data_IF_862083176581
#
_entry.id   IF_862083176581
#
_cell.length_a   1.000
_cell.length_b   1.000
_cell.length_c   1.000
_cell.angle_alpha   90.00
_cell.angle_beta   90.00
_cell.angle_gamma   90.00
#
_symmetry.space_group_name_H-M   'P 1'
#
loop_
_entity.id
_entity.type
_entity.pdbx_description
1 polymer ?
#
# COMPACT_ATOMS: atom_id res chain seq x y z
N UNK A 1 9.29 -12.84 62.57
CA UNK A 1 8.32 -13.87 61.82
C UNK A 1 7.34 -12.89 60.68
N UNK A 2 7.69 -12.67 59.43
CA UNK A 2 6.82 -12.47 58.31
C UNK A 2 6.24 -11.51 57.89
N UNK A 3 6.47 -10.56 56.75
CA UNK A 3 6.74 -11.06 55.94
C UNK A 3 6.13 -10.04 55.16
N UNK A 4 7.27 -8.81 53.89
CA UNK A 4 7.23 -9.38 52.64
C UNK A 4 5.64 -8.64 51.70
N UNK A 5 6.01 -7.14 51.01
CA UNK A 5 6.17 -7.21 49.95
C UNK A 5 6.44 -5.71 49.39
N UNK A 6 7.68 -5.64 49.21
CA UNK A 6 7.96 -4.04 48.87
C UNK A 6 8.62 -5.04 47.09
N UNK A 7 7.95 -4.92 46.06
CA UNK A 7 8.26 -4.95 44.56
C UNK A 7 9.32 -3.87 44.12
N UNK A 8 10.04 -3.60 44.77
CA UNK A 8 11.02 -3.20 44.26
C UNK A 8 11.66 -3.44 42.97
N UNK A 9 11.13 -2.84 41.28
CA UNK A 9 11.93 -3.21 40.26
C UNK A 9 13.60 -2.92 40.70
N UNK A 10 13.67 -4.02 40.11
CA UNK A 10 15.30 -4.18 40.07
C UNK A 10 15.88 -3.33 39.19
N UNK A 11 17.16 -2.51 39.35
CA UNK A 11 17.50 -1.72 38.62
C UNK A 11 18.88 -2.63 37.18
N UNK A 12 18.33 -2.92 36.52
CA UNK A 12 19.27 -3.15 35.68
C UNK A 12 20.30 -2.90 34.79
N UNK A 13 21.75 -3.64 35.69
CA UNK A 13 23.01 -2.97 35.49
C UNK A 13 23.74 -2.13 34.04
N UNK A 14 24.13 -1.40 34.32
CA UNK A 14 24.68 -0.70 32.97
C UNK A 14 25.37 -1.39 32.48
N UNK A 15 26.18 -1.44 31.31
CA UNK A 15 27.32 -0.98 29.93
C UNK A 15 28.32 -3.07 30.50
N UNK A 16 27.77 -4.31 31.09
CA UNK A 16 28.47 -5.53 31.21
C UNK A 16 28.77 -6.30 30.03
N UNK A 17 29.72 -6.87 29.80
CA UNK A 17 30.43 -7.75 28.58
C UNK A 17 29.48 -9.04 29.16
N UNK A 18 28.81 -9.67 28.11
CA UNK A 18 28.66 -10.85 28.04
C UNK A 18 29.41 -11.72 27.88
N UNK A 19 29.64 -12.93 28.94
CA UNK A 19 30.19 -14.18 28.18
C UNK A 19 29.53 -15.54 27.96
N UNK A 20 30.02 -16.22 27.00
CA UNK A 20 29.31 -17.31 26.78
C UNK A 20 30.39 -18.43 26.30
N UNK A 21 30.16 -19.83 26.41
CA UNK A 21 31.11 -20.65 25.51
C UNK A 21 30.61 -21.43 25.07
N UNK A 22 31.23 -22.54 24.31
CA UNK A 22 30.35 -23.73 23.35
C UNK A 22 31.48 -24.66 23.37
N UNK A 23 30.77 -26.20 23.20
CA UNK A 23 31.90 -27.19 23.11
C UNK A 23 32.18 -27.55 21.56
N UNK A 24 32.82 -28.68 21.29
CA UNK A 24 32.79 -29.51 20.15
C UNK A 24 31.91 -29.69 19.03
N UNK A 25 30.49 -29.82 19.54
CA UNK A 25 29.63 -29.95 18.75
C UNK A 25 28.30 -28.63 18.38
N UNK A 26 28.89 -27.25 18.36
CA UNK A 26 28.51 -26.08 18.55
C UNK A 26 27.36 -25.64 19.94
N UNK A 27 27.11 -26.82 20.51
CA UNK A 27 26.04 -26.76 21.81
C UNK A 27 26.54 -25.18 22.82
N UNK A 28 25.71 -24.61 23.16
CA UNK A 28 25.73 -23.58 24.00
C UNK A 28 26.31 -24.42 25.18
N UNK A 29 27.52 -24.43 26.08
CA UNK A 29 27.45 -25.20 27.65
C UNK A 29 27.35 -23.50 28.46
N UNK A 30 27.60 -23.09 28.45
CA UNK A 30 27.23 -21.08 29.20
C UNK A 30 26.94 -20.37 28.89
N UNK A 31 26.37 -19.36 29.09
CA UNK A 31 26.17 -18.01 29.07
C UNK A 31 25.75 -17.32 30.17
N UNK A 32 26.08 -16.15 30.11
CA UNK A 32 25.81 -15.17 31.20
C UNK A 32 24.65 -14.61 31.30
N UNK A 33 23.36 -13.74 31.82
CA UNK A 33 22.44 -12.76 31.65
C UNK A 33 22.56 -11.64 30.81
N UNK A 34 22.15 -11.21 30.18
CA UNK A 34 20.79 -11.96 29.47
C UNK A 34 20.41 -12.30 28.61
N UNK A 35 21.97 -13.41 27.84
CA UNK A 35 22.01 -14.57 26.67
C UNK A 35 21.38 -15.39 26.95
N UNK A 36 21.55 -16.23 28.18
CA UNK A 36 21.12 -17.21 28.88
C UNK A 36 19.42 -17.30 28.74
N UNK A 37 18.57 -16.11 29.25
CA UNK A 37 17.16 -15.99 29.27
C UNK A 37 16.78 -15.61 27.79
N UNK A 38 17.86 -15.32 26.71
CA UNK A 38 17.00 -15.36 25.17
C UNK A 38 17.22 -16.62 24.83
N UNK A 39 17.93 -17.25 25.12
CA UNK A 39 18.50 -18.84 24.67
C UNK A 39 17.31 -19.75 24.68
N UNK A 40 16.77 -19.24 25.88
CA UNK A 40 15.92 -20.52 26.68
C UNK A 40 14.05 -19.83 26.22
N UNK A 41 14.23 -18.64 26.16
CA UNK A 41 12.66 -18.24 25.28
C UNK A 41 12.64 -17.99 24.15
N UNK A 42 13.89 -18.70 23.38
CA UNK A 42 13.85 -18.76 21.99
C UNK A 42 13.65 -20.16 21.82
N UNK A 43 13.15 -21.24 22.57
CA UNK A 43 12.63 -22.60 22.69
C UNK A 43 13.96 -23.45 22.65
N UNK A 44 15.18 -23.19 23.18
CA UNK A 44 16.51 -23.91 23.74
C UNK A 44 16.74 -24.23 24.81
N UNK A 45 17.81 -24.51 24.97
CA UNK A 45 18.37 -25.22 26.80
C UNK A 45 20.02 -24.32 26.84
N UNK A 46 20.43 -24.45 28.00
CA UNK A 46 21.47 -24.13 28.20
C UNK A 46 21.77 -25.10 29.48
N UNK A 47 22.62 -26.36 29.23
CA UNK A 47 23.24 -26.63 27.71
C UNK A 47 22.11 -26.97 26.72
N UNK A 48 22.85 -26.01 25.57
CA UNK A 48 21.99 -26.66 24.23
C UNK A 48 22.56 -26.18 23.00
N UNK A 49 21.70 -26.77 21.56
CA UNK A 49 21.48 -25.84 20.34
C UNK A 49 21.57 -23.97 20.63
N UNK A 50 22.43 -23.32 20.30
CA UNK A 50 22.68 -22.00 19.52
C UNK A 50 21.31 -21.93 19.16
N UNK A 51 19.82 -20.91 19.72
CA UNK A 51 18.99 -20.48 19.24
C UNK A 51 19.22 -19.37 18.14
N UNK A 52 20.20 -18.72 18.40
CA UNK A 52 20.64 -17.68 17.37
C UNK A 52 21.31 -17.98 16.28
N UNK A 53 20.95 -18.17 14.91
CA UNK A 53 21.55 -19.57 14.16
C UNK A 53 22.44 -17.52 13.73
N UNK A 54 22.87 -16.70 13.59
CA UNK A 54 24.03 -15.42 13.39
C UNK A 54 25.02 -15.71 14.18
N UNK A 55 24.64 -15.99 15.84
CA UNK A 55 26.00 -16.50 16.62
C UNK A 55 26.43 -18.18 16.80
N UNK A 56 25.03 -19.15 15.70
CA UNK A 56 25.76 -20.20 15.39
C UNK A 56 26.87 -20.17 14.50
N UNK A 57 26.53 -19.55 13.66
CA UNK A 57 27.35 -19.10 12.08
C UNK A 57 28.38 -18.59 11.96
N UNK A 58 28.68 -18.02 13.26
CA UNK A 58 30.06 -17.11 14.00
C UNK A 58 30.90 -18.14 14.58
N UNK A 59 30.13 -19.12 15.57
CA UNK A 59 30.92 -19.51 15.89
C UNK A 59 31.70 -20.89 15.46
N UNK A 60 30.77 -21.62 14.21
CA UNK A 60 31.17 -22.77 13.23
C UNK A 60 32.27 -22.12 12.46
N UNK A 61 31.95 -20.74 12.28
CA UNK A 61 32.87 -20.26 11.23
C UNK A 61 34.18 -19.98 12.06
N UNK A 62 34.62 -19.93 13.03
CA UNK A 62 36.04 -19.42 13.97
C UNK A 62 36.44 -20.86 14.47
N UNK A 63 35.90 -21.85 14.56
CA UNK A 63 35.92 -23.02 14.89
C UNK A 63 36.61 -23.53 13.86
N UNK A 64 36.07 -23.48 12.43
CA UNK A 64 36.16 -24.26 11.58
C UNK A 64 38.03 -23.44 10.84
N UNK A 65 37.80 -22.44 10.87
CA UNK A 65 38.98 -21.37 10.55
C UNK A 65 40.27 -21.25 11.51
N UNK A 66 40.05 -21.67 13.02
CA UNK A 66 40.58 -21.20 14.08
C UNK A 66 40.87 -19.86 14.38
N UNK A 67 40.51 -19.00 13.82
CA UNK A 67 40.83 -17.61 13.88
C UNK A 67 39.64 -16.69 14.16
N UNK A 68 39.96 -15.53 15.44
CA UNK A 68 38.59 -14.86 16.06
C UNK A 68 37.99 -14.10 14.85
N UNK A 69 36.94 -14.04 15.30
CA UNK A 69 36.30 -12.95 14.32
C UNK A 69 34.78 -12.21 15.08
N UNK A 70 34.73 -11.18 14.91
CA UNK A 70 33.34 -10.47 15.43
C UNK A 70 32.07 -10.04 14.33
N UNK A 71 31.28 -9.86 14.67
CA UNK A 71 29.90 -9.56 13.78
C UNK A 71 28.90 -8.89 15.28
N UNK A 72 27.74 -8.39 14.53
CA UNK A 72 26.64 -7.80 15.30
C UNK A 72 25.73 -8.87 14.72
N UNK A 73 25.32 -9.38 15.95
CA UNK A 73 24.00 -10.22 16.17
C UNK A 73 22.57 -9.37 16.35
N UNK A 74 21.73 -9.70 15.74
CA UNK A 74 20.21 -9.81 15.70
C UNK A 74 19.07 -10.69 15.92
N UNK A 75 18.54 -10.76 16.57
CA UNK A 75 17.26 -11.35 17.38
C UNK A 75 16.42 -10.73 17.76
N UNK A 76 15.19 -11.44 18.21
CA UNK A 76 14.16 -11.28 18.75
C UNK A 76 13.69 -11.58 20.38
N UNK A 77 13.52 -10.91 21.18
CA UNK A 77 13.18 -11.52 22.25
C UNK A 77 11.83 -10.59 23.08
N UNK A 78 10.77 -11.80 22.97
CA UNK A 78 9.47 -11.56 23.12
C UNK A 78 8.66 -9.99 22.44
N UNK A 79 9.10 -10.64 20.88
CA UNK A 79 8.62 -9.35 20.02
C UNK A 79 9.37 -8.03 19.93
N UNK A 80 10.97 -8.02 20.84
CA UNK A 80 11.69 -6.81 21.12
C UNK A 80 13.16 -6.85 20.01
N UNK A 81 13.11 -6.12 19.52
CA UNK A 81 14.44 -6.60 18.51
C UNK A 81 15.67 -6.23 19.46
N UNK A 82 16.51 -7.17 19.57
CA UNK A 82 17.99 -7.47 20.55
C UNK A 82 19.02 -7.43 19.49
N UNK A 83 19.64 -6.00 19.71
CA UNK A 83 21.08 -6.04 19.04
C UNK A 83 22.15 -6.43 19.71
N UNK A 84 23.30 -7.24 19.56
CA UNK A 84 24.60 -6.94 20.23
C UNK A 84 25.82 -7.25 19.28
N UNK A 85 26.80 -6.74 19.96
CA UNK A 85 27.89 -7.25 18.77
C UNK A 85 28.88 -8.32 19.44
N UNK A 86 29.10 -9.22 18.50
CA UNK A 86 29.89 -10.53 19.30
C UNK A 86 30.83 -10.70 18.85
N UNK A 87 32.02 -10.98 19.89
CA UNK A 87 33.36 -11.24 19.65
C UNK A 87 33.29 -12.70 20.24
N UNK A 88 34.15 -13.77 18.95
CA UNK A 88 34.11 -15.48 18.93
C UNK A 88 35.40 -15.53 18.75
N UNK A 89 35.99 -16.12 19.97
CA UNK A 89 37.70 -16.57 19.97
C UNK A 89 37.76 -18.26 19.80
N UNK A 90 38.67 -18.99 19.23
CA UNK A 90 38.95 -20.46 19.54
C UNK A 90 39.07 -20.71 21.38
N UNK A 91 38.48 -21.83 21.62
CA UNK A 91 38.65 -22.33 23.49
C UNK A 91 38.57 -23.53 23.05
N UNK A 92 39.97 -24.22 23.24
CA UNK A 92 39.60 -26.10 22.54
C UNK A 92 39.18 -26.31 22.08
N UNK A 93 38.27 -27.49 21.88
CA UNK A 93 37.60 -28.06 21.22
C UNK A 93 36.37 -27.01 20.73
N UNK A 94 35.73 -25.74 21.69
CA UNK A 94 34.79 -25.37 21.16
C UNK A 94 34.92 -23.62 21.36
N UNK A 95 34.53 -22.59 21.50
CA UNK A 95 34.60 -21.27 21.66
C UNK A 95 34.17 -20.43 22.68
N UNK A 96 35.03 -19.32 22.96
CA UNK A 96 34.35 -18.28 23.68
C UNK A 96 33.61 -17.31 22.74
N UNK A 97 32.67 -16.70 23.69
CA UNK A 97 31.83 -16.23 23.07
C UNK A 97 31.68 -14.73 23.85
N UNK A 98 32.01 -12.98 23.64
CA UNK A 98 32.07 -12.16 24.65
C UNK A 98 31.09 -11.61 23.47
N UNK A 99 30.02 -10.91 23.78
CA UNK A 99 28.95 -9.86 23.89
C UNK A 99 29.13 -8.85 24.69
N UNK A 100 28.96 -8.08 23.48
CA UNK A 100 29.30 -6.47 23.66
C UNK A 100 27.90 -5.39 23.09
N UNK A 101 28.00 -3.55 23.77
CA UNK A 101 26.74 -3.14 23.18
C UNK A 101 25.51 -3.79 22.98
N UNK A 102 24.99 -4.96 24.31
CA UNK A 102 23.58 -5.10 24.51
C UNK A 102 22.47 -4.43 24.28
N UNK A 103 21.43 -3.84 23.17
CA UNK A 103 20.26 -3.33 23.32
C UNK A 103 18.85 -4.25 22.80
N UNK A 104 18.33 -4.05 24.11
CA UNK A 104 16.90 -4.64 23.78
C UNK A 104 16.53 -3.59 23.11
N UNK A 105 15.93 -3.09 22.05
CA UNK A 105 14.86 -1.59 21.18
C UNK A 105 13.66 -2.01 21.87
N UNK A 106 12.46 -1.05 21.61
CA UNK A 106 11.33 -0.96 22.20
C UNK A 106 10.29 -1.93 20.88
N UNK A 107 9.54 -2.60 21.11
CA UNK A 107 8.78 -3.83 20.56
C UNK A 107 8.63 -3.83 19.15
N UNK A 108 9.16 -4.43 18.39
CA UNK A 108 9.93 -4.54 17.09
C UNK A 108 8.67 -4.57 15.79
N UNK A 109 8.32 -2.97 15.27
CA UNK A 109 8.19 -3.03 14.36
C UNK A 109 9.25 -3.25 13.15
N UNK A 110 9.76 -4.65 13.15
CA UNK A 110 10.84 -4.80 12.19
C UNK A 110 11.25 -4.11 11.23
N UNK A 111 11.85 -2.98 10.69
CA UNK A 111 12.18 -2.86 9.60
C UNK A 111 13.37 -3.25 8.99
N UNK A 112 13.04 -4.05 7.99
CA UNK A 112 13.87 -4.34 6.68
C UNK A 112 14.17 -3.14 5.95
N UNK A 113 15.06 -3.25 5.30
CA UNK A 113 15.98 -2.05 4.41
C UNK A 113 14.76 -1.94 3.45
N UNK A 114 14.31 -0.79 3.00
CA UNK A 114 13.26 -0.38 1.87
C UNK A 114 13.14 -1.33 1.25
N UNK A 115 14.25 -1.35 -0.17
CA UNK A 115 13.88 -2.31 -1.05
C UNK A 115 13.62 -4.05 -0.87
N UNK A 116 14.29 -4.58 0.43
CA UNK A 116 14.00 -5.94 0.32
C UNK A 116 12.64 -6.12 0.82
N UNK A 117 12.19 -5.28 1.96
CA UNK A 117 10.82 -5.75 2.29
C UNK A 117 9.71 -5.48 1.38
N UNK A 118 9.91 -4.58 0.67
CA UNK A 118 9.04 -4.42 -0.70
C UNK A 118 8.85 -5.49 -1.52
N UNK A 119 10.30 -6.22 -1.81
CA UNK A 119 10.33 -7.39 -2.49
C UNK A 119 9.57 -8.41 -1.54
N UNK A 120 9.69 -8.55 -0.81
CA UNK A 120 8.95 -9.80 0.37
C UNK A 120 7.30 -9.51 0.34
N UNK A 121 6.78 -7.91 0.07
CA UNK A 121 5.60 -7.87 0.17
C UNK A 121 5.29 -8.02 -1.63
N UNK A 122 5.69 -8.36 -2.48
CA UNK A 122 5.48 -8.87 -3.67
C UNK A 122 5.91 -9.84 -4.39
N UNK A 123 6.33 -10.34 -3.56
CA UNK A 123 6.83 -12.03 -3.48
C UNK A 123 5.31 -12.73 -3.58
N UNK A 124 5.01 -13.96 -4.47
CA UNK A 124 3.48 -14.80 -4.22
C UNK A 124 4.42 -15.96 -3.90
N UNK A 125 5.92 -16.19 -3.90
CA UNK A 125 6.34 -17.57 -3.26
C UNK A 125 7.56 -16.94 -2.53
N UNK A 126 8.02 -17.51 -0.99
CA UNK A 126 9.34 -17.63 -1.06
C UNK A 126 9.74 -18.77 -0.61
N UNK A 127 10.89 -18.75 -0.60
CA UNK A 127 11.59 -20.33 -0.97
C UNK A 127 12.98 -19.93 0.02
N UNK A 128 13.41 -20.58 1.12
CA UNK A 128 14.68 -20.65 1.94
C UNK A 128 14.96 -21.76 1.01
N UNK A 129 16.34 -21.09 1.15
CA UNK A 129 17.34 -22.08 0.74
C UNK A 129 18.83 -21.93 1.05
N UNK A 130 19.57 -23.38 1.22
CA UNK A 130 21.06 -23.27 1.81
C UNK A 130 22.13 -22.64 0.99
N UNK A 131 23.16 -22.75 1.57
CA UNK A 131 24.11 -22.33 0.63
C UNK A 131 24.72 -22.99 -0.98
N UNK A 132 24.14 -24.22 -0.93
CA UNK A 132 24.16 -24.67 -2.21
C UNK A 132 23.00 -24.43 -3.09
N UNK A 133 21.84 -23.58 -2.80
CA UNK A 133 20.74 -23.54 -3.36
C UNK A 133 19.69 -24.47 -3.20
N UNK A 134 19.89 -25.29 -2.33
CA UNK A 134 18.83 -26.57 -1.82
C UNK A 134 17.59 -25.83 -1.00
N UNK A 135 16.34 -26.61 -1.67
CA UNK A 135 15.30 -25.90 -1.10
C UNK A 135 15.34 -26.38 0.77
N UNK A 136 15.20 -25.51 1.51
CA UNK A 136 14.93 -25.61 3.33
C UNK A 136 13.00 -26.01 3.15
N UNK A 137 12.41 -24.78 3.24
CA UNK A 137 11.13 -24.96 2.84
C UNK A 137 10.78 -23.59 2.13
N UNK A 138 9.60 -23.98 1.96
CA UNK A 138 8.74 -22.92 0.87
C UNK A 138 7.24 -22.57 1.72
N UNK A 139 7.46 -21.30 1.49
CA UNK A 139 5.96 -20.54 1.88
C UNK A 139 5.12 -20.15 0.38
N UNK A 140 3.90 -21.01 -0.06
CA UNK A 140 3.78 -20.68 -1.57
C UNK A 140 2.50 -19.85 -1.57
N UNK A 141 2.14 -19.23 -1.47
CA UNK A 141 0.95 -17.67 -2.01
C UNK A 141 -0.06 -18.04 -3.04
N UNK A 142 0.63 -17.89 -4.17
CA UNK A 142 -0.30 -18.16 -5.48
C UNK A 142 -0.73 -19.20 -5.22
N UNK A 143 -2.05 -19.35 -6.33
CA UNK A 143 -3.17 -20.56 -6.12
C UNK A 143 -2.59 -21.66 -7.69
N UNK A 144 -1.71 -20.74 -8.81
CA UNK A 144 -1.39 -21.53 -9.67
C UNK A 144 -0.12 -21.53 -9.86
N UNK A 145 0.38 -21.68 -8.00
CA UNK A 145 2.19 -22.38 -7.55
C UNK A 145 1.75 -23.69 -7.04
N UNK A 146 0.58 -24.17 -6.76
CA UNK A 146 -0.04 -25.05 -5.74
C UNK A 146 1.03 -26.07 -6.29
N UNK A 147 1.03 -26.42 -7.53
CA UNK A 147 1.87 -27.40 -8.18
C UNK A 147 3.23 -27.74 -7.53
N UNK A 148 4.12 -26.32 -7.57
CA UNK A 148 5.64 -25.90 -6.99
C UNK A 148 5.83 -26.88 -6.07
N UNK A 149 4.51 -26.14 -5.01
CA UNK A 149 4.99 -26.07 -3.73
C UNK A 149 4.78 -27.48 -3.09
N UNK A 150 3.60 -28.45 -3.48
CA UNK A 150 3.68 -29.91 -3.32
C UNK A 150 5.17 -30.43 -3.65
N UNK A 151 5.48 -30.20 -4.84
CA UNK A 151 6.98 -29.93 -5.26
C UNK A 151 8.03 -29.98 -4.55
N UNK A 152 8.18 -28.81 -4.02
CA UNK A 152 9.37 -27.91 -3.37
C UNK A 152 8.50 -29.20 -1.69
N UNK A 153 8.02 -29.11 -1.43
CA UNK A 153 7.81 -30.12 0.23
C UNK A 153 8.30 -31.17 -0.02
N UNK A 154 7.81 -32.18 -0.71
CA UNK A 154 8.01 -33.38 -1.49
C UNK A 154 9.87 -33.82 -2.01
N UNK A 155 10.71 -32.45 -2.52
CA UNK A 155 11.75 -32.54 -2.99
C UNK A 155 12.32 -31.81 -2.17
N UNK A 156 12.46 -31.52 -0.98
CA UNK A 156 13.53 -30.46 0.03
C UNK A 156 14.94 -31.50 0.04
N UNK A 157 15.80 -30.77 -0.31
CA UNK A 157 17.28 -30.83 -0.42
C UNK A 157 17.44 -30.63 -1.90
N UNK A 158 16.92 -30.87 -3.08
CA UNK A 158 17.20 -30.48 -4.15
C UNK A 158 17.57 -29.19 -4.73
N UNK A 159 17.91 -28.85 -5.58
CA UNK A 159 17.87 -27.59 -5.88
C UNK A 159 16.87 -26.91 -6.69
N UNK A 160 16.38 -25.65 -6.38
CA UNK A 160 15.17 -25.16 -6.29
C UNK A 160 15.18 -24.97 -7.99
N UNK A 161 16.61 -25.06 -9.19
CA UNK A 161 16.46 -24.85 -10.17
C UNK A 161 15.37 -26.41 -10.77
N UNK A 162 15.30 -27.53 -10.08
CA UNK A 162 14.63 -28.50 -10.65
C UNK A 162 13.53 -28.33 -11.04
N UNK A 163 12.77 -27.59 -10.37
CA UNK A 163 11.39 -27.30 -9.85
C UNK A 163 10.81 -26.36 -10.81
N UNK A 164 11.70 -25.49 -11.98
CA UNK A 164 11.32 -24.78 -12.77
C UNK A 164 12.07 -24.49 -14.04
N UNK A 165 11.31 -23.83 -14.45
CA UNK A 165 11.86 -23.72 -16.35
C UNK A 165 12.76 -22.56 -16.18
N UNK A 166 14.15 -22.71 -16.54
CA UNK A 166 14.84 -20.77 -16.97
C UNK A 166 15.04 -20.85 -18.05
N UNK A 167 14.31 -19.92 -18.64
CA UNK A 167 14.63 -19.93 -20.56
C UNK A 167 16.22 -19.29 -20.61
N UNK A 168 16.83 -19.66 -21.81
CA UNK A 168 18.25 -19.15 -22.17
C UNK A 168 19.75 -19.82 -20.76
N UNK A 169 18.87 -20.91 -20.03
CA UNK A 169 19.90 -21.44 -19.14
C UNK A 169 19.70 -23.09 -19.08
N UNK A 170 18.59 -23.46 -19.89
CA UNK A 170 18.60 -24.86 -20.44
C UNK A 170 19.77 -25.89 -20.78
N UNK A 171 20.50 -24.84 -21.83
CA UNK A 171 21.56 -24.94 -22.96
C UNK A 171 22.53 -24.98 -22.05
N UNK A 172 22.83 -24.22 -21.14
CA UNK A 172 24.31 -24.06 -20.40
C UNK A 172 24.17 -24.68 -19.11
N UNK A 173 23.12 -25.70 -18.57
CA UNK A 173 23.07 -26.33 -17.39
C UNK A 173 23.42 -27.91 -18.21
N UNK A 174 22.83 -28.26 -19.12
CA UNK A 174 23.21 -29.19 -20.13
C UNK A 174 24.65 -29.34 -20.13
N UNK A 175 25.35 -28.40 -20.34
CA UNK A 175 26.63 -28.95 -20.84
C UNK A 175 27.65 -28.60 -19.52
N UNK A 176 26.99 -28.33 -18.13
CA UNK A 176 28.54 -28.14 -17.19
C UNK A 176 27.54 -29.20 -15.68
N UNK A 177 28.79 -29.84 -15.15
CA UNK A 177 28.70 -30.48 -13.60
C UNK A 177 28.55 -29.54 -12.48
N UNK A 178 27.35 -29.10 -12.47
CA UNK A 178 27.00 -28.48 -11.21
C UNK A 178 25.85 -26.91 -11.27
N UNK A 179 25.48 -26.37 -9.70
CA UNK A 179 24.26 -25.37 -9.93
C UNK A 179 24.90 -23.95 -10.14
N UNK A 180 24.57 -23.71 -11.11
CA UNK A 180 25.32 -22.02 -11.67
C UNK A 180 24.96 -21.39 -10.23
N UNK A 181 26.16 -19.98 -10.29
CA UNK A 181 26.03 -19.32 -9.19
C UNK A 181 24.85 -18.71 -9.02
N UNK A 182 24.31 -18.30 -7.88
CA UNK A 182 23.02 -17.57 -7.54
C UNK A 182 22.97 -16.21 -8.33
N UNK A 183 23.96 -15.40 -8.14
CA UNK A 183 23.78 -13.74 -8.88
C UNK A 183 23.48 -14.29 -10.49
N UNK A 184 24.27 -15.01 -11.24
CA UNK A 184 23.63 -15.68 -12.48
C UNK A 184 22.00 -16.04 -12.65
N UNK A 185 21.63 -15.95 -11.83
CA UNK A 185 20.51 -16.42 -11.37
C UNK A 185 19.26 -15.45 -10.72
N UNK A 186 19.91 -14.28 -10.01
CA UNK A 186 19.19 -13.51 -8.91
C UNK A 186 18.79 -12.32 -10.44
N UNK A 187 17.07 -12.22 -10.66
CA UNK A 187 16.56 -11.67 -11.94
C UNK A 187 16.25 -12.02 -12.48
N UNK A 188 16.39 -13.59 -12.44
CA UNK A 188 16.31 -14.47 -13.81
C UNK A 188 14.56 -14.82 -14.25
N UNK A 189 14.21 -14.58 -15.45
CA UNK A 189 12.96 -15.25 -15.72
C UNK A 189 12.52 -16.49 -15.75
N UNK A 190 11.80 -17.56 -14.66
CA UNK A 190 11.62 -18.84 -15.09
C UNK A 190 9.94 -19.37 -15.28
N UNK A 191 9.58 -20.22 -15.65
CA UNK A 191 8.33 -20.94 -16.09
C UNK A 191 7.84 -21.96 -14.50
N UNK A 192 6.78 -22.12 -14.16
CA UNK A 192 6.41 -23.50 -13.47
C UNK A 192 5.47 -23.85 -14.18
N UNK A 193 5.78 -25.60 -14.13
CA UNK A 193 5.03 -26.44 -14.45
C UNK A 193 3.27 -26.04 -14.00
N UNK A 194 1.90 -25.75 -14.94
CA UNK A 194 0.88 -25.65 -14.08
C UNK A 194 0.43 -24.28 -13.92
N UNK A 195 1.77 -23.29 -14.28
CA UNK A 195 1.53 -21.24 -14.06
C UNK A 195 1.44 -21.45 -15.57
N UNK A 196 0.69 -20.44 -16.23
CA UNK A 196 0.50 -19.87 -17.24
C UNK A 196 1.47 -18.31 -17.17
N UNK A 197 1.95 -17.98 -15.97
CA UNK A 197 2.35 -16.75 -15.76
C UNK A 197 4.06 -17.01 -15.74
N UNK A 198 4.53 -15.94 -16.56
CA UNK A 198 6.18 -15.76 -15.89
C UNK A 198 6.40 -15.43 -14.41
N UNK A 199 7.81 -15.48 -14.03
CA UNK A 199 8.50 -15.01 -12.99
C UNK A 199 9.65 -15.03 -12.81
N UNK A 200 10.09 -13.84 -12.05
CA UNK A 200 11.45 -13.25 -11.99
C UNK A 200 12.09 -13.80 -10.21
N UNK A 201 12.80 -14.60 -10.30
CA UNK A 201 13.58 -15.06 -9.14
C UNK A 201 14.60 -13.88 -8.35
N UNK A 202 14.04 -13.53 -7.26
CA UNK A 202 15.09 -12.49 -6.10
C UNK A 202 15.47 -13.47 -5.27
N UNK A 203 16.81 -13.17 -5.55
CA UNK A 203 17.93 -14.24 -4.85
C UNK A 203 18.54 -13.57 -3.70
N UNK A 204 18.21 -13.29 -2.64
CA UNK A 204 18.67 -12.40 -1.46
C UNK A 204 19.74 -13.34 -0.41
N UNK A 205 20.98 -13.05 -0.39
CA UNK A 205 21.90 -13.83 0.44
C UNK A 205 21.41 -13.57 2.06
N UNK A 206 21.01 -14.71 2.60
CA UNK A 206 20.74 -14.62 3.78
C UNK A 206 22.49 -14.22 4.98
N UNK A 207 22.15 -13.40 6.39
CA UNK A 207 23.01 -13.38 6.70
C UNK A 207 23.57 -14.28 7.30
N UNK A 208 23.18 -15.19 7.70
CA UNK A 208 23.41 -16.43 8.45
C UNK A 208 23.54 -17.95 7.62
N UNK A 209 24.17 -17.86 6.13
CA UNK A 209 24.06 -18.35 5.67
C UNK A 209 22.64 -18.95 4.31
N UNK A 210 22.85 -19.12 3.45
CA UNK A 210 21.76 -20.03 2.43
C UNK A 210 21.34 -18.44 1.27
N UNK A 211 20.14 -18.68 1.05
CA UNK A 211 19.87 -17.68 0.46
C UNK A 211 18.08 -17.16 0.90
N UNK A 212 16.99 -16.54 0.92
CA UNK A 212 15.91 -16.08 0.23
C UNK A 212 15.68 -16.15 -1.01
N UNK A 213 14.87 -16.93 -1.77
CA UNK A 213 14.43 -16.37 -3.05
C UNK A 213 12.85 -16.40 -3.24
N UNK A 214 12.43 -15.11 -3.84
CA UNK A 214 11.53 -14.53 -3.80
C UNK A 214 10.98 -14.87 -5.19
N UNK A 215 9.51 -15.48 -5.77
CA UNK A 215 9.33 -15.15 -6.30
C UNK A 215 7.99 -14.13 -7.18
N UNK A 216 8.26 -13.60 -7.92
CA UNK A 216 7.60 -12.11 -8.38
C UNK A 216 7.35 -11.89 -9.87
N UNK A 217 5.93 -12.10 -10.05
CA UNK A 217 5.36 -12.30 -11.28
C UNK A 217 6.02 -10.65 -12.37
N UNK A 218 6.25 -11.40 -13.45
CA UNK A 218 6.82 -10.62 -14.36
C UNK A 218 6.03 -9.58 -15.08
N UNK A 219 4.38 -9.95 -15.07
CA UNK A 219 3.49 -9.17 -15.66
C UNK A 219 2.41 -9.28 -14.45
N UNK A 220 1.71 -8.60 -13.76
CA UNK A 220 0.43 -8.62 -13.05
C UNK A 220 -0.63 -9.11 -14.22
N UNK A 221 -0.67 -9.83 -14.17
CA UNK A 221 -1.62 -10.58 -15.54
C UNK A 221 -3.07 -10.64 -14.70
N UNK A 222 -4.25 -10.52 -15.46
CA UNK A 222 -5.87 -10.21 -15.42
C UNK A 222 -6.40 -11.16 -14.39
N UNK A 223 -7.32 -10.55 -13.54
CA UNK A 223 -8.72 -11.68 -12.46
C UNK A 223 -9.09 -12.53 -13.86
N UNK A 224 -8.95 -13.54 -12.85
CA UNK A 224 -9.46 -14.59 -13.77
C UNK A 224 -10.84 -14.45 -14.09
N UNK A 225 -11.18 -13.75 -15.05
CA UNK A 225 -12.75 -13.85 -15.91
C UNK A 225 -13.22 -15.36 -15.53
N UNK A 226 -13.83 -15.80 -15.13
CA UNK A 226 -14.63 -17.20 -15.00
C UNK A 226 -14.74 -17.93 -16.27
N UNK A 227 -14.55 -18.99 -16.33
CA UNK A 227 -15.02 -19.28 -17.93
C UNK A 227 -16.66 -20.00 -18.03
N UNK A 228 -17.53 -19.68 -17.45
CA UNK A 228 -18.88 -19.69 -17.27
C UNK A 228 -19.43 -19.44 -17.96
N UNK A 229 -18.98 -17.95 -19.44
CA UNK A 229 -20.06 -17.65 -20.16
C UNK A 229 -19.47 -18.10 -21.56
N UNK A 230 -19.18 -18.70 -22.14
CA UNK A 230 -19.31 -18.86 -23.20
C UNK A 230 -20.20 -20.60 -23.40
N UNK A 231 -21.70 -19.75 -23.58
CA UNK A 231 -22.43 -20.44 -24.08
C UNK A 231 -24.28 -20.29 -23.80
N UNK A 232 -24.21 -18.54 -24.81
CA UNK A 232 -24.87 -18.27 -25.00
C UNK A 232 -25.05 -17.45 -26.15
N UNK A 233 -25.47 -18.33 -27.73
CA UNK A 233 -25.76 -17.69 -29.34
C UNK A 233 -26.85 -16.37 -29.40
N UNK A 234 -26.39 -15.37 -30.34
CA UNK A 234 -27.22 -14.83 -31.18
C UNK A 234 -28.57 -13.85 -30.81
N UNK A 235 -27.38 -12.57 -30.46
CA UNK A 235 -28.41 -11.25 -30.72
C UNK A 235 -27.48 -10.12 -31.84
N UNK A 236 -28.26 -9.07 -31.91
CA UNK A 236 -27.32 -8.76 -33.23
C UNK A 236 -25.91 -7.91 -33.24
N UNK A 237 -25.59 -7.57 -34.04
CA UNK A 237 -24.25 -6.59 -34.39
C UNK A 237 -25.03 -5.18 -34.44
N UNK A 238 -25.24 -4.40 -33.68
CA UNK A 238 -24.93 -2.82 -33.74
C UNK A 238 -25.16 -2.24 -32.32
N UNK A 239 -24.00 -2.50 -31.75
CA UNK A 239 -23.38 -1.50 -30.79
C UNK A 239 -21.91 -1.62 -30.56
N UNK A 240 -21.23 -0.73 -30.71
CA UNK A 240 -19.60 -1.18 -30.29
C UNK A 240 -19.70 -1.24 -28.99
N UNK A 241 -18.64 -2.20 -28.27
CA UNK A 241 -18.77 -2.48 -26.72
C UNK A 241 -17.99 -1.29 -26.45
N UNK A 242 -18.29 -0.28 -25.46
CA UNK A 242 -17.82 0.67 -24.99
C UNK A 242 -16.99 0.34 -24.26
N UNK A 243 -15.89 0.45 -24.71
CA UNK A 243 -14.53 0.51 -23.51
C UNK A 243 -14.40 0.65 -22.54
N UNK A 244 -15.33 1.92 -21.78
CA UNK A 244 -16.02 2.53 -20.35
C UNK A 244 -17.47 1.65 -20.00
N UNK A 245 -17.87 0.27 -20.51
CA UNK A 245 -18.25 -0.84 -19.74
C UNK A 245 -17.85 -1.60 -18.80
N UNK A 246 -16.11 -2.31 -18.96
CA UNK A 246 -15.58 -2.87 -18.40
C UNK A 246 -14.10 -2.83 -17.39
N UNK A 247 -14.08 -1.19 -17.33
CA UNK A 247 -12.82 -0.36 -16.82
C UNK A 247 -13.59 -0.11 -15.52
N UNK A 248 -15.01 0.13 -15.50
CA UNK A 248 -15.26 0.93 -14.29
C UNK A 248 -16.16 -0.34 -13.31
N UNK A 249 -16.87 -0.81 -13.79
CA UNK A 249 -17.58 -2.19 -12.83
C UNK A 249 -16.70 -3.47 -12.40
N UNK A 250 -15.44 -3.68 -13.42
CA UNK A 250 -14.52 -5.15 -13.17
C UNK A 250 -13.22 -4.33 -12.40
N UNK A 251 -12.79 -3.36 -13.54
CA UNK A 251 -11.25 -3.04 -13.04
C UNK A 251 -11.00 -1.76 -12.30
N UNK A 252 -11.73 -1.06 -12.17
CA UNK A 252 -11.92 -0.51 -10.97
C UNK A 252 -11.69 -0.71 -9.41
N UNK A 253 -12.30 -1.59 -8.99
CA UNK A 253 -12.27 -2.46 -7.46
C UNK A 253 -10.81 -3.36 -7.67
N UNK A 254 -10.59 -3.78 -9.25
CA UNK A 254 -9.60 -4.67 -9.11
C UNK A 254 -8.12 -3.85 -8.63
N UNK A 255 -7.97 -2.13 -9.82
CA UNK A 255 -7.01 -1.45 -9.65
C UNK A 255 -6.81 -0.91 -8.12
N UNK A 256 -7.92 -0.54 -7.45
CA UNK A 256 -8.29 -0.25 -6.47
C UNK A 256 -7.17 -0.45 -5.07
N UNK A 257 -7.26 -1.88 -5.18
CA UNK A 257 -6.40 -2.64 -4.10
C UNK A 257 -4.89 -2.06 -4.41
N UNK A 258 -3.74 -2.62 -5.60
CA UNK A 258 -2.76 -2.36 -5.82
C UNK A 258 -2.14 -1.07 -5.93
N UNK A 259 -3.13 0.26 -5.94
CA UNK A 259 -2.87 1.74 -5.86
C UNK A 259 -2.87 2.07 -4.74
N UNK A 260 -4.00 1.45 -4.10
CA UNK A 260 -4.06 1.46 -2.22
C UNK A 260 -2.52 1.39 -1.19
N UNK A 261 -2.11 0.38 -1.80
CA UNK A 261 -0.35 -0.50 -1.48
C UNK A 261 0.33 0.78 -2.22
N UNK A 262 0.47 0.86 -3.01
CA UNK A 262 1.54 1.97 -3.71
C UNK A 262 1.48 3.32 -2.87
N UNK A 263 0.05 3.91 -2.18
CA UNK A 263 -0.01 4.91 -1.91
C UNK A 263 0.08 4.44 -0.25
N UNK A 264 -0.13 3.91 0.15
CA UNK A 264 0.33 3.03 1.52
C UNK A 264 2.20 3.64 1.58
N UNK A 265 2.47 2.66 0.51
CA UNK A 265 4.16 2.26 0.64
C UNK A 265 4.79 3.25 0.89
N UNK A 266 4.29 4.56 -0.45
CA UNK A 266 4.84 5.87 -0.24
C UNK A 266 4.76 6.78 0.52
N UNK A 267 3.90 6.30 1.11
CA UNK A 267 3.24 7.58 2.47
C UNK A 267 3.90 7.31 4.07
N UNK A 268 4.43 5.97 4.14
CA UNK A 268 5.46 5.26 4.70
C UNK A 268 6.62 5.96 4.92
N UNK A 269 7.15 6.16 3.23
CA UNK A 269 8.82 6.42 3.31
C UNK A 269 8.90 7.62 2.85
N UNK A 270 7.58 8.48 2.68
CA UNK A 270 7.42 10.09 2.99
C UNK A 270 7.46 10.90 4.37
N UNK A 271 6.97 10.02 5.07
CA UNK A 271 6.56 10.35 6.47
C UNK A 271 8.01 9.80 7.46
N UNK A 272 8.71 9.27 6.99
CA UNK A 272 10.15 8.76 7.51
C UNK A 272 9.79 8.75 8.45
N UNK A 273 8.64 7.64 8.48
CA UNK A 273 8.18 6.95 9.79
C UNK A 273 9.48 5.80 10.33
N UNK A 274 9.72 5.01 9.14
CA UNK A 274 10.76 3.79 8.95
C UNK A 274 12.32 4.40 9.32
N UNK A 275 12.44 5.53 9.71
CA UNK A 275 14.06 6.60 9.94
C UNK A 275 14.45 7.57 9.40
N UNK A 276 15.21 8.35 9.33
CA UNK A 276 15.75 9.32 8.53
C UNK A 276 16.30 8.73 7.27
N UNK A 277 15.71 9.40 6.26
CA UNK A 277 15.74 9.08 5.14
C UNK A 277 16.28 10.55 4.28
N UNK A 278 17.00 10.42 3.42
CA UNK A 278 17.93 11.89 2.70
C UNK A 278 16.59 12.00 2.04
N UNK A 279 16.42 13.85 1.77
CA UNK A 279 15.53 14.71 1.81
C UNK A 279 14.57 14.10 0.23
N UNK A 280 15.81 13.47 -0.75
CA UNK A 280 15.20 13.27 -2.29
C UNK A 280 14.32 12.12 -2.10
N UNK A 281 14.82 11.35 -1.34
CA UNK A 281 14.37 10.29 -1.34
C UNK A 281 12.41 9.89 -0.90
N UNK A 282 12.32 10.96 0.29
CA UNK A 282 10.92 11.54 0.76
C UNK A 282 10.37 12.41 -0.60
N UNK A 283 10.93 12.99 -1.11
CA UNK A 283 10.20 13.07 -2.33
C UNK A 283 9.96 12.61 -3.21
N UNK A 284 10.80 11.81 -3.85
CA UNK A 284 10.08 10.76 -4.84
C UNK A 284 8.99 9.90 -4.18
N UNK A 285 8.93 9.72 -2.82
CA UNK A 285 8.08 9.06 -2.21
C UNK A 285 6.83 9.56 -2.15
N UNK A 286 6.97 11.24 -2.08
CA UNK A 286 5.78 12.16 -1.83
C UNK A 286 5.02 11.89 -3.40
N UNK A 287 5.56 11.99 -4.17
CA UNK A 287 5.49 12.19 -5.92
C UNK A 287 5.04 10.62 -6.20
N UNK A 288 5.23 9.97 -5.84
CA UNK A 288 4.27 8.35 -5.96
C UNK A 288 3.42 7.96 -5.32
N UNK A 289 3.16 8.76 -4.22
CA UNK A 289 2.20 8.80 -3.12
C UNK A 289 0.91 9.53 -3.88
N UNK A 290 1.52 10.97 -4.64
CA UNK A 290 -0.01 11.41 -5.41
C UNK A 290 -0.19 11.22 -6.16
N UNK A 291 0.70 10.37 -7.35
CA UNK A 291 0.34 10.12 -8.04
C UNK A 291 -0.40 8.71 -8.39
N UNK A 292 -0.28 7.89 -7.55
CA UNK A 292 -1.04 6.95 -6.42
C UNK A 292 -2.50 7.73 -6.26
N UNK A 293 -2.49 8.70 -5.34
CA UNK A 293 -3.72 9.11 -4.74
C UNK A 293 -4.53 9.90 -6.57
N UNK A 294 -3.65 10.50 -7.52
CA UNK A 294 -4.27 11.00 -8.45
C UNK A 294 -5.10 9.33 -9.78
N UNK A 295 -4.42 8.88 -9.35
CA UNK A 295 -4.68 7.45 -10.64
C UNK A 295 -5.95 6.75 -9.60
N UNK A 296 -6.13 6.82 -8.39
CA UNK A 296 -7.27 6.32 -7.64
C UNK A 296 -8.33 7.47 -7.67
N UNK A 297 -8.46 8.60 -8.03
CA UNK A 297 -9.47 9.53 -7.85
C UNK A 297 -9.76 9.43 -9.56
N UNK A 298 -9.07 9.23 -10.42
CA UNK A 298 -9.50 9.08 -11.85
C UNK A 298 -10.50 7.43 -11.95
N UNK A 299 -9.54 6.37 -11.20
CA UNK A 299 -10.44 5.41 -11.35
C UNK A 299 -11.76 5.31 -10.67
N UNK A 300 -12.24 6.01 -9.49
CA UNK A 300 -13.43 5.94 -8.86
C UNK A 300 -14.16 6.84 -10.11
N UNK A 301 -13.71 8.70 -10.15
CA UNK A 301 -14.24 9.22 -11.23
C UNK A 301 -14.72 8.49 -12.34
N UNK A 302 -14.14 7.76 -13.39
CA UNK A 302 -14.51 6.23 -14.31
C UNK A 302 -15.80 5.22 -13.49
N UNK A 303 -15.41 4.96 -12.29
CA UNK A 303 -16.42 4.55 -11.41
C UNK A 303 -17.95 4.81 -11.66
N UNK A 304 -18.13 6.10 -11.47
CA UNK A 304 -19.59 7.11 -11.30
C UNK A 304 -20.07 7.36 -12.64
N UNK A 305 -18.64 7.81 -13.59
CA UNK A 305 -19.38 7.82 -15.13
C UNK A 305 -20.01 6.92 -15.15
N UNK A 306 -19.27 5.44 -14.99
CA UNK A 306 -20.18 4.09 -16.08
C UNK A 306 -21.61 3.94 -15.30
N UNK A 307 -21.63 4.50 -13.78
CA UNK A 307 -22.64 4.12 -13.17
C UNK A 307 -23.50 5.39 -13.87
N UNK A 308 -23.23 6.56 -13.77
CA UNK A 308 -24.19 7.37 -14.02
C UNK A 308 -24.99 7.45 -15.67
N UNK A 309 -23.82 6.84 -16.61
CA UNK A 309 -24.33 6.19 -17.65
C UNK A 309 -25.04 5.41 -18.29
N UNK A 310 -25.24 4.46 -17.38
CA UNK A 310 -25.69 3.14 -17.47
C UNK A 310 -27.30 3.75 -17.70
N UNK A 311 -27.99 2.42 -18.85
CA UNK A 311 -29.13 2.49 -18.96
C UNK A 311 -29.97 2.32 -18.04
N UNK A 312 -31.21 3.21 -17.54
CA UNK A 312 -32.10 3.34 -16.70
C UNK A 312 -31.59 3.62 -15.23
N UNK A 313 -30.02 4.36 -14.78
CA UNK A 313 -29.60 4.60 -13.90
C UNK A 313 -30.88 5.66 -13.64
N UNK A 314 -31.25 6.07 -12.33
CA UNK A 314 -32.12 6.80 -11.56
C UNK A 314 -32.11 7.02 -10.49
N UNK A 315 -31.46 7.96 -9.66
CA UNK A 315 -31.10 8.34 -8.49
C UNK A 315 -32.60 8.19 -7.61
N UNK A 316 -32.73 7.80 -6.48
CA UNK A 316 -34.13 7.75 -5.62
C UNK A 316 -34.37 8.52 -5.35
N UNK A 317 -35.92 9.52 -5.62
CA UNK A 317 -36.61 10.36 -5.46
C UNK A 317 -36.37 10.37 -3.26
N UNK A 318 -35.84 11.27 -3.06
CA UNK A 318 -36.15 11.57 -1.49
C UNK A 318 -36.39 12.92 -0.94
N UNK A 319 -36.47 12.79 -0.40
CA UNK A 319 -37.13 14.75 0.60
C UNK A 319 -35.95 14.85 1.66
N UNK A 320 -35.19 15.86 0.89
CA UNK A 320 -33.84 16.89 1.25
C UNK A 320 -33.64 18.13 1.71
N UNK A 321 -32.91 18.49 2.81
CA UNK A 321 -32.73 20.08 2.74
C UNK A 321 -31.77 20.34 2.37
N UNK A 322 -31.72 21.27 1.29
CA UNK A 322 -30.37 22.17 0.11
C UNK A 322 -29.56 22.30 1.81
N UNK A 323 -30.18 23.31 2.56
CA UNK A 323 -29.16 23.99 3.60
C UNK A 323 -28.80 23.05 4.22
N UNK A 324 -29.16 21.79 4.82
CA UNK A 324 -28.28 20.34 5.52
C UNK A 324 -27.03 20.25 4.57
N UNK A 325 -27.57 19.87 2.94
CA UNK A 325 -26.44 19.07 2.79
C UNK A 325 -25.24 20.10 2.32
N UNK A 326 -25.28 21.35 2.36
CA UNK A 326 -24.17 22.38 2.01
C UNK A 326 -23.78 22.64 3.78
N UNK A 327 -24.40 22.56 4.78
CA UNK A 327 -23.60 22.57 5.98
C UNK A 327 -23.07 21.43 5.71
N UNK A 328 -23.19 20.18 5.81
CA UNK A 328 -22.60 19.41 5.86
C UNK A 328 -21.38 19.09 4.91
N UNK A 329 -21.49 19.11 3.28
CA UNK A 329 -20.76 19.20 2.62
C UNK A 329 -19.22 20.24 3.29
N UNK A 330 -19.46 21.49 3.75
CA UNK A 330 -18.60 22.17 4.27
C UNK A 330 -18.12 21.86 5.90
N UNK A 331 -18.80 21.53 6.55
CA UNK A 331 -18.42 20.75 7.45
C UNK A 331 -17.36 19.42 7.33
N UNK A 332 -17.50 18.48 6.17
CA UNK A 332 -16.65 17.40 5.72
C UNK A 332 -15.20 18.27 5.10
N UNK A 333 -15.55 19.72 4.80
CA UNK A 333 -14.29 20.35 3.90
C UNK A 333 -13.97 20.86 4.92
N UNK A 334 -13.82 21.11 6.20
CA UNK A 334 -13.08 22.26 6.99
C UNK A 334 -12.11 22.44 7.29
N UNK A 335 -11.29 21.36 7.42
CA UNK A 335 -10.12 21.01 7.66
C UNK A 335 -9.20 21.58 6.56
N UNK A 336 -9.85 20.92 5.24
CA UNK A 336 -8.74 21.45 3.88
C UNK A 336 -8.97 22.82 3.83
N UNK A 337 -10.04 23.16 3.96
CA UNK A 337 -10.44 24.76 3.63
C UNK A 337 -9.35 25.35 4.59
N UNK A 338 -9.15 25.20 5.54
CA UNK A 338 -8.28 25.99 7.13
C UNK A 338 -6.75 25.89 6.25
N UNK A 339 -6.33 24.58 5.87
CA UNK A 339 -4.95 24.10 5.28
C UNK A 339 -4.57 24.92 4.45
N UNK A 340 -5.44 25.23 3.29
CA UNK A 340 -5.50 26.48 1.97
C UNK A 340 -5.64 28.35 2.70
N UNK A 341 -5.96 28.13 4.16
CA UNK A 341 -6.44 29.79 4.74
C UNK A 341 -7.91 30.12 4.07
N UNK A 342 -8.71 29.22 3.53
CA UNK A 342 -9.96 28.97 2.71
C UNK A 342 -10.97 29.24 4.08
N UNK A 343 -11.93 30.83 3.86
CA UNK A 343 -12.84 30.74 5.01
C UNK A 343 -14.12 29.61 3.71
N UNK A 344 -14.92 28.73 4.73
CA UNK A 344 -16.35 28.35 4.38
C UNK A 344 -17.28 29.06 4.72
N UNK A 345 -18.24 29.96 4.34
CA UNK A 345 -19.54 30.63 4.28
C UNK A 345 -20.76 29.72 4.01
N UNK A 346 -21.25 29.32 5.16
CA UNK A 346 -22.67 28.23 4.93
C UNK A 346 -23.80 28.99 5.17
N UNK A 347 -24.34 28.47 5.13
CA UNK A 347 -26.10 29.03 4.96
C UNK A 347 -26.66 28.93 6.49
N UNK A 348 -27.42 29.71 7.08
CA UNK A 348 -27.87 29.85 8.74
C UNK A 348 -28.17 28.74 8.97
N UNK A 349 -28.15 28.05 10.37
CA UNK A 349 -28.72 27.18 10.95
C UNK A 349 -30.20 26.89 10.73
N UNK A 350 -30.93 27.64 10.64
CA UNK A 350 -32.36 27.71 10.56
C UNK A 350 -32.83 27.75 9.18
N UNK A 351 -31.95 28.07 8.48
CA UNK A 351 -32.17 27.76 7.12
C UNK A 351 -32.46 26.70 6.52
N UNK A 352 -34.28 26.38 5.70
CA UNK A 352 -34.52 25.20 5.39
C UNK A 352 -34.83 25.55 3.90
N UNK A 353 -34.15 24.61 2.94
CA UNK A 353 -34.56 24.87 1.49
C UNK A 353 -34.99 23.08 0.82
N UNK A 354 -36.38 22.81 0.79
CA UNK A 354 -36.67 21.67 0.62
C UNK A 354 -36.53 20.97 -0.91
N UNK A 355 -36.06 20.03 -0.98
CA UNK A 355 -36.06 19.67 -2.68
C UNK A 355 -36.25 18.13 -2.37
N UNK A 356 -36.75 17.83 -4.03
CA UNK A 356 -36.27 16.27 -3.77
C UNK A 356 -34.98 16.17 -5.13
N UNK A 357 -34.66 15.09 -4.10
CA UNK A 357 -33.38 14.40 -4.93
C UNK A 357 -32.64 13.46 -3.47
N UNK A 358 -31.66 12.76 -4.31
CA UNK A 358 -30.78 11.71 -3.49
C UNK A 358 -29.66 12.61 -2.81
N UNK A 359 -30.27 12.29 -1.22
CA UNK A 359 -29.57 12.88 -0.58
C UNK A 359 -27.67 12.44 -0.96
N UNK A 360 -27.41 11.31 -1.36
CA UNK A 360 -25.89 10.94 -1.20
C UNK A 360 -25.26 11.92 -2.23
N UNK A 361 -25.99 11.80 -3.43
CA UNK A 361 -25.57 12.38 -4.72
C UNK A 361 -25.52 13.86 -4.73
N UNK A 362 -26.24 14.48 -4.15
CA UNK A 362 -26.52 16.41 -4.00
C UNK A 362 -25.07 16.18 -3.23
N UNK A 363 -24.94 15.50 -2.51
CA UNK A 363 -23.58 15.46 -1.18
C UNK A 363 -22.27 15.50 -2.56
N UNK A 364 -22.26 14.31 -3.14
CA UNK A 364 -21.24 13.94 -4.31
C UNK A 364 -21.37 15.33 -5.26
N UNK A 365 -22.17 16.28 -5.61
CA UNK A 365 -21.80 17.46 -6.32
C UNK A 365 -21.26 18.09 -5.72
N UNK A 366 -21.98 18.80 -4.44
CA UNK A 366 -21.47 19.43 -3.52
C UNK A 366 -19.85 19.72 -2.91
N UNK A 367 -19.55 18.56 -2.84
CA UNK A 367 -18.38 18.00 -2.40
C UNK A 367 -17.55 18.36 -3.84
N UNK A 368 -17.78 17.92 -5.16
CA UNK A 368 -16.85 17.94 -5.85
C UNK A 368 -16.41 19.59 -6.03
N UNK A 369 -17.80 20.17 -6.23
CA UNK A 369 -17.59 21.92 -6.62
C UNK A 369 -16.94 22.66 -5.31
N UNK A 370 -17.63 22.15 -3.89
CA UNK A 370 -16.08 22.90 -2.60
C UNK A 370 -14.74 22.55 -2.88
N UNK A 371 -14.64 21.41 -3.31
CA UNK A 371 -12.85 20.87 -3.57
C UNK A 371 -12.58 21.69 -4.39
N UNK A 372 -13.38 21.75 -5.82
CA UNK A 372 -12.91 22.79 -6.62
C UNK A 372 -12.37 24.13 -6.31
N UNK A 373 -13.57 25.13 -5.61
CA UNK A 373 -13.60 26.13 -5.45
C UNK A 373 -12.44 25.96 -4.25
N UNK A 374 -12.02 25.25 -3.11
CA UNK A 374 -11.00 25.49 -2.32
C UNK A 374 -9.55 25.13 -3.53
N UNK A 375 -9.50 24.64 -4.53
CA UNK A 375 -8.30 24.13 -5.48
C UNK A 375 -7.57 24.98 -6.17
N UNK A 376 -8.91 26.40 -6.63
CA UNK A 376 -8.26 27.44 -7.60
C UNK A 376 -8.64 28.61 -7.00
N UNK A 377 -9.45 28.40 -5.85
CA UNK A 377 -9.51 29.77 -5.27
C UNK A 377 -7.69 30.09 -4.66
N UNK A 378 -7.97 31.52 -4.36
CA UNK A 378 -6.42 32.38 -3.70
C UNK A 378 -6.55 31.61 -2.27
N UNK A 379 -5.30 32.27 -1.69
CA UNK A 379 -5.22 31.50 -0.15
C UNK A 379 -5.52 32.42 0.23
N UNK A 380 -6.72 32.60 1.31
CA UNK A 380 -7.40 33.96 2.40
C UNK A 380 -8.35 33.93 1.64
N UNK A 381 -8.84 33.39 0.62
CA UNK A 381 -10.14 33.64 -0.21
C UNK A 381 -11.51 33.57 0.55
N UNK A 382 -11.96 33.53 0.21
CA UNK A 382 -13.70 32.70 0.39
C UNK A 382 -14.51 32.34 -0.14
N UNK A 383 -15.07 30.90 0.11
CA UNK A 383 -15.97 29.95 -0.94
C UNK A 383 -17.49 30.37 0.13
N UNK A 384 -18.08 30.85 -0.53
CA UNK A 384 -20.13 31.20 -0.31
C UNK A 384 -20.60 29.58 -0.49
N UNK A 385 -21.37 29.30 0.09
CA UNK A 385 -22.27 28.13 -0.19
C UNK A 385 -24.03 29.27 0.03
N UNK A 386 -24.47 29.04 -0.91
CA UNK A 386 -26.28 29.48 -0.71
C UNK A 386 -26.82 28.88 -1.32
N UNK A 387 -28.13 28.81 -0.73
CA UNK A 387 -29.33 28.20 -0.90
C UNK A 387 -30.71 29.29 -1.06
N UNK A 388 -31.61 28.74 -1.55
CA UNK A 388 -32.65 29.88 -2.42
C UNK A 388 -33.68 29.09 -2.83
N UNK A 389 -34.79 29.55 -2.94
CA UNK A 389 -36.11 29.27 -4.18
C UNK A 389 -36.41 30.34 -5.16
N UNK A 390 -36.40 29.68 -6.13
CA UNK A 390 -37.21 31.17 -7.67
C UNK A 390 -38.04 29.81 -8.66
N UNK A 391 -38.98 30.46 -9.41
CA UNK A 391 -39.67 29.81 -10.29
C UNK A 391 -38.99 28.48 -11.44
N UNK A 392 -37.47 28.47 -10.92
CA UNK A 392 -37.10 27.11 -11.93
C UNK A 392 -37.19 25.66 -10.99
N UNK A 393 -37.20 25.90 -9.05
CA UNK A 393 -36.98 25.10 -8.42
C UNK A 393 -36.10 25.48 -7.27
N UNK A 394 -36.09 24.55 -6.34
CA UNK A 394 -34.69 25.08 -4.77
C UNK A 394 -33.41 24.59 -5.62
N UNK A 395 -32.53 25.64 -5.48
CA UNK A 395 -31.12 25.40 -6.00
C UNK A 395 -30.47 26.00 -4.35
N UNK A 396 -29.00 25.33 -4.77
CA UNK A 396 -27.80 25.35 -3.76
C UNK A 396 -26.80 25.96 -4.74
N UNK A 397 -26.15 27.10 -4.58
CA UNK A 397 -24.90 27.48 -5.40
C UNK A 397 -23.43 27.66 -4.59
N UNK A 398 -22.30 27.52 -4.94
CA UNK A 398 -21.16 27.34 -4.84
C UNK A 398 -20.27 28.29 -5.17
N UNK A 399 -20.23 29.32 -4.39
CA UNK A 399 -19.13 30.74 -5.38
C UNK A 399 -17.84 30.76 -4.54
N UNK A 400 -16.73 30.90 -5.31
CA UNK A 400 -15.58 30.80 -4.93
C UNK A 400 -14.94 32.50 -5.46
N UNK A 401 -13.78 33.16 -5.28
CA UNK A 401 -12.86 34.20 -5.48
C UNK A 401 -11.78 33.59 -6.50
N UNK A 402 -11.83 32.94 -7.29
CA UNK A 402 -10.54 31.58 -8.17
C UNK A 402 -10.61 32.79 -9.35
N UNK A 403 -9.91 32.49 -10.13
CA UNK A 403 -9.37 33.20 -11.66
C UNK A 403 -10.82 33.55 -12.31
N UNK A 404 -11.74 32.48 -12.05
CA UNK A 404 -13.01 32.57 -12.82
C UNK A 404 -12.61 31.38 -14.25
N UNK A 405 -13.88 31.86 -15.10
CA UNK A 405 -14.00 31.05 -16.51
C UNK A 405 -14.28 31.97 -16.94
N UNK A 406 -13.86 32.12 -18.49
CA UNK A 406 -13.89 32.90 -19.62
C UNK A 406 -15.60 32.38 -20.14
N UNK A 407 -16.33 32.96 -21.00
CA UNK A 407 -17.39 32.36 -22.01
C UNK A 407 -17.37 31.20 -22.19
N UNK A 408 -16.20 30.68 -23.11
CA UNK A 408 -15.65 29.45 -24.03
C UNK A 408 -15.49 28.23 -22.86
N UNK A 409 -14.64 28.69 -21.99
CA UNK A 409 -14.57 27.94 -20.67
C UNK A 409 -15.43 26.96 -20.00
N UNK A 410 -16.67 28.32 -19.92
CA UNK A 410 -17.72 28.25 -19.14
C UNK A 410 -18.78 27.30 -19.93
N UNK A 411 -18.67 27.00 -21.28
CA UNK A 411 -19.16 25.73 -22.15
C UNK A 411 -18.89 24.87 -22.19
N UNK A 412 -17.47 24.79 -21.76
CA UNK A 412 -16.61 23.58 -22.35
C UNK A 412 -16.30 22.61 -20.45
N UNK A 413 -16.67 23.50 -19.46
CA UNK A 413 -16.12 22.64 -18.48
C UNK A 413 -16.85 21.90 -17.94
N UNK A 414 -18.34 21.46 -18.35
CA UNK A 414 -19.03 20.52 -18.51
C UNK A 414 -18.73 19.24 -19.11
N UNK A 415 -18.24 19.24 -20.27
CA UNK A 415 -17.29 18.51 -21.14
C UNK A 415 -16.75 17.23 -20.67
N UNK A 416 -16.34 16.06 -21.11
CA UNK A 416 -15.96 14.73 -20.56
C UNK A 416 -14.20 14.71 -20.59
N UNK A 417 -13.35 14.84 -19.22
CA UNK A 417 -12.26 14.95 -19.56
C UNK A 417 -11.20 16.54 -19.69
N UNK A 418 -12.46 17.41 -20.18
CA UNK A 418 -11.86 18.79 -20.17
C UNK A 418 -11.10 19.34 -18.60
N UNK A 419 -10.01 20.04 -18.82
CA UNK A 419 -9.77 20.70 -18.09
C UNK A 419 -9.44 22.29 -18.05
N UNK A 420 -10.06 22.61 -19.15
CA UNK A 420 -9.53 24.28 -19.38
C UNK A 420 -7.94 24.84 -19.81
N UNK A 421 -6.99 23.51 -20.16
CA UNK A 421 -5.55 23.98 -20.17
C UNK A 421 -4.82 23.62 -19.36
N UNK A 422 -5.09 23.36 -18.03
CA UNK A 422 -4.53 23.11 -16.62
C UNK A 422 -3.85 21.66 -16.04
N UNK A 423 -2.66 21.68 -16.56
CA UNK A 423 -1.94 20.72 -16.65
C UNK A 423 -0.90 20.56 -15.38
N UNK A 424 -1.10 19.28 -14.79
CA UNK A 424 -0.33 19.09 -13.61
C UNK A 424 -0.92 19.48 -11.75
N UNK A 425 -2.59 19.63 -12.03
CA UNK A 425 -3.15 20.05 -10.65
C UNK A 425 -4.01 18.82 -10.07
N UNK A 426 -3.54 17.65 -10.78
CA UNK A 426 -3.94 16.47 -10.36
C UNK A 426 -5.59 16.61 -10.15
N UNK A 427 -5.99 16.68 -11.18
CA UNK A 427 -7.59 16.71 -11.71
C UNK A 427 -7.82 15.62 -12.46
N UNK A 428 -9.08 15.12 -12.45
CA UNK A 428 -9.68 13.89 -13.85
C UNK A 428 -9.99 14.31 -14.91
N UNK A 429 -10.68 15.68 -14.60
CA UNK A 429 -11.87 16.24 -16.44
C UNK A 429 -13.41 15.63 -16.12
N UNK A 430 -13.59 14.72 -15.00
CA UNK A 430 -14.78 14.13 -15.03
C UNK A 430 -15.63 14.48 -13.73
N UNK A 431 -15.12 15.16 -12.95
CA UNK A 431 -16.06 15.41 -11.66
C UNK A 431 -17.06 16.38 -11.66
N UNK A 432 -17.12 17.83 -12.48
CA UNK A 432 -18.02 18.58 -13.05
C UNK A 432 -18.77 17.77 -14.30
N UNK A 433 -18.74 17.12 -15.16
CA UNK A 433 -19.37 16.00 -15.98
C UNK A 433 -20.17 14.81 -15.59
N UNK A 434 -19.55 14.75 -14.40
CA UNK A 434 -20.77 13.70 -13.90
C UNK A 434 -21.24 14.44 -12.50
N UNK A 435 -20.85 15.76 -11.87
CA UNK A 435 -21.90 16.43 -11.58
C UNK A 435 -23.23 16.86 -11.69
N UNK A 436 -22.65 17.49 -13.35
CA UNK A 436 -24.27 17.57 -13.97
C UNK A 436 -25.01 17.04 -14.42
N UNK A 437 -24.56 15.51 -14.67
CA UNK A 437 -25.37 14.14 -15.44
C UNK A 437 -26.05 13.67 -13.91
N UNK A 438 -25.59 13.91 -12.76
CA UNK A 438 -26.15 13.97 -12.11
C UNK A 438 -27.29 14.35 -11.20
N UNK A 439 -27.37 15.91 -11.49
CA UNK A 439 -27.90 16.66 -11.48
C UNK A 439 -29.59 16.46 -12.37
N UNK A 440 -29.09 16.17 -13.66
CA UNK A 440 -29.94 16.20 -14.81
C UNK A 440 -30.76 14.58 -14.31
N UNK A 441 -30.19 13.55 -13.68
CA UNK A 441 -30.86 12.13 -14.07
C UNK A 441 -32.07 12.83 -12.12
N UNK A 442 -31.52 13.52 -11.27
CA UNK A 442 -32.50 14.06 -10.44
C UNK A 442 -33.40 15.13 -10.74
N UNK A 443 -33.76 15.25 -12.06
CA UNK A 443 -34.63 16.33 -12.54
C UNK A 443 -34.05 17.87 -12.49
N UNK A 444 -32.89 18.21 -12.20
CA UNK A 444 -32.46 19.67 -11.78
C UNK A 444 -31.57 19.75 -13.35
N UNK A 445 -30.76 20.53 -12.89
CA UNK A 445 -29.50 21.27 -13.81
C UNK A 445 -28.43 21.79 -13.00
N UNK A 446 -27.08 21.52 -13.59
CA UNK A 446 -25.91 22.07 -12.83
C UNK A 446 -25.42 23.01 -14.29
N UNK A 447 -25.33 24.33 -13.30
CA UNK A 447 -24.60 25.86 -14.25
C UNK A 447 -24.19 26.41 -13.71
N UNK A 448 -22.98 26.92 -14.50
CA UNK A 448 -21.85 27.98 -13.98
C UNK A 448 -22.28 29.47 -14.87
N UNK A 449 -22.05 30.54 -13.31
CA UNK A 449 -22.06 31.68 -13.83
C UNK A 449 -20.13 32.37 -13.44
N UNK A 450 -19.66 32.97 -14.59
CA UNK A 450 -18.60 33.28 -13.95
C UNK A 450 -17.85 34.45 -15.39
N UNK A 451 -16.80 34.90 -14.59
CA UNK A 451 -15.93 36.08 -15.53
C UNK A 451 -14.80 36.08 -14.83
N UNK A 452 -13.76 35.92 -16.07
CA UNK A 452 -12.48 36.06 -15.64
C UNK A 452 -11.68 36.92 -14.81
N UNK A 453 -11.24 36.57 -13.74
CA UNK A 453 -10.77 37.33 -12.81
C UNK A 453 -12.13 37.48 -11.71
N UNK A 454 -13.42 37.13 -11.55
CA UNK A 454 -14.34 37.99 -10.59
C UNK A 454 -14.67 36.00 -9.87
N UNK A 455 -14.07 35.22 -10.22
CA UNK A 455 -14.24 33.67 -9.36
C UNK A 455 -15.56 32.76 -10.60
N UNK A 456 -16.24 32.12 -9.59
CA UNK A 456 -17.13 31.03 -10.73
C UNK A 456 -18.24 30.92 -9.32
N UNK A 457 -19.67 30.98 -10.41
CA UNK A 457 -20.42 30.74 -8.93
C UNK A 457 -21.38 29.50 -9.92
N UNK A 458 -21.35 28.31 -9.02
CA UNK A 458 -21.73 26.83 -9.69
C UNK A 458 -23.18 26.42 -8.80
N UNK A 459 -24.19 26.62 -9.78
CA UNK A 459 -25.64 27.02 -9.20
C UNK A 459 -26.13 25.00 -9.52
N UNK A 460 -26.25 24.49 -8.77
CA UNK A 460 -27.31 23.07 -8.86
C UNK A 460 -28.69 23.50 -8.43
N UNK A 461 -29.34 23.57 -9.71
CA UNK A 461 -31.24 23.45 -9.32
C UNK A 461 -31.75 22.23 -9.15
N UNK A 462 -32.85 21.84 -8.65
CA UNK A 462 -33.78 20.28 -8.35
C UNK A 462 -34.57 20.77 -7.94
N UNK A 463 -36.12 19.89 -8.32
CA UNK A 463 -37.70 20.11 -7.89
C UNK A 463 -37.42 20.47 -6.52
N UNK A 464 -38.08 21.91 -6.16
CA UNK A 464 -38.94 21.80 -5.40
C UNK A 464 -39.74 20.34 -4.59
N UNK A 465 -39.60 20.45 -3.28
CA UNK A 465 -40.34 19.75 -2.63
C UNK A 465 -41.94 20.21 -2.50
N UNK A 466 -42.72 20.18 -3.07
CA UNK A 466 -44.31 20.30 -2.38
C UNK A 466 -45.00 19.66 -1.27
N UNK A 467 -44.33 18.82 -0.44
CA UNK A 467 -44.69 19.14 0.81
C UNK A 467 -44.04 19.89 2.14
N UNK A 468 -43.19 20.59 1.83
CA UNK A 468 -42.50 21.75 2.61
C UNK A 468 -43.83 22.65 3.80
#
# INVERSE_FOLDING_TARGET
MSALREQGAAPTTPGGMIRARTDGADQLIAADEPLAGLQVRSGSAVPGAIAMPALLSLVRRVRRTGQPASRTILSVDEGYPVTAMAFVTPEGEGTAIELSQWHRGEEAAAELPVPEALLHHLAEAEILLDDAQRVIVADVRAADLAGLAAALETGRGRYWTDFVTIDRVSDLMTARQGPLHWRLLDDAPFAVEGSTRTWRARILPRGQGGFSLLAIPEAIEELPVSPAARAQKDEPEDAQPGWNRLLGRDLAPALRQPITRIIANAETIRTRLAGPLAEEYASYARDIADAGRHLMSLIEDLADLEAVEAPGFAPAPDHIDLADCARRAAGILSVRAQERGITLVTPHANARVPAIGEFRRVLQVLLNLVTNAIRYGPEGSTVTLETGEDARGTWIAVQDEGQGLDAEQAERVFEKFERLGRSGDGGTGLGLYISRHLARAMGGDLVVTSAAGEGARFELTLPADPAA
#
